data_IF_562303545461
#
_entry.id   IF_562303545461
#
_cell.length_a   1.000
_cell.length_b   1.000
_cell.length_c   1.000
_cell.angle_alpha   90.00
_cell.angle_beta   90.00
_cell.angle_gamma   90.00
#
_symmetry.space_group_name_H-M   'P 1'
#
loop_
_entity.id
_entity.type
_entity.pdbx_description
1 polymer ?
#
# COMPACT_ATOMS: atom_id res chain seq x y z
N UNK A 1 26.16 3.31 -2.70
CA UNK A 1 24.98 2.58 -3.28
C UNK A 1 24.15 2.42 -2.37
N UNK A 2 22.58 2.55 -2.76
CA UNK A 2 21.35 2.09 -1.34
C UNK A 2 21.20 0.94 -1.47
N UNK A 3 20.65 0.36 -0.52
CA UNK A 3 19.92 -0.67 -0.44
C UNK A 3 18.89 -1.13 -1.26
N UNK A 4 18.66 -2.43 -1.68
CA UNK A 4 17.50 -2.63 -2.33
C UNK A 4 16.09 -2.99 -1.18
N UNK A 5 14.98 -2.75 -1.89
CA UNK A 5 14.10 -2.70 -0.53
C UNK A 5 12.70 -3.06 -1.04
N UNK A 6 12.09 -3.22 0.18
CA UNK A 6 10.32 -3.98 0.35
C UNK A 6 9.65 -2.83 1.29
N UNK A 7 8.65 -2.26 -0.12
CA UNK A 7 7.28 -1.37 0.83
C UNK A 7 6.11 -2.35 0.94
N UNK A 8 5.95 -2.98 2.22
CA UNK A 8 4.64 -3.13 2.73
C UNK A 8 4.03 -2.22 2.74
N UNK A 9 2.72 -3.15 2.01
CA UNK A 9 1.24 -1.90 2.22
C UNK A 9 0.27 -2.38 1.98
N UNK A 10 -1.36 -2.04 2.07
CA UNK A 10 -2.41 -2.24 1.93
C UNK A 10 -2.48 -1.50 0.69
N UNK A 11 -4.16 -1.70 0.30
CA UNK A 11 -4.36 -0.51 -0.68
C UNK A 11 -5.17 -0.15 0.01
N UNK A 12 -5.19 1.46 -0.73
CA UNK A 12 -6.02 2.83 -0.29
C UNK A 12 -5.08 3.61 1.26
N UNK A 13 -4.07 3.43 1.11
CA UNK A 13 -2.58 3.65 1.70
C UNK A 13 -2.62 5.14 1.38
N UNK A 14 -2.76 5.41 0.05
CA UNK A 14 -1.90 6.36 -0.66
C UNK A 14 -0.41 6.14 -0.93
N UNK A 15 -0.20 5.00 -0.63
CA UNK A 15 1.87 4.43 -1.15
C UNK A 15 1.78 4.71 -2.69
N UNK A 16 1.35 4.45 -3.49
CA UNK A 16 1.58 4.87 -5.21
C UNK A 16 2.56 5.75 -5.16
N UNK A 17 2.10 6.86 -4.85
CA UNK A 17 3.05 7.79 -5.29
C UNK A 17 4.50 7.82 -4.45
N UNK A 18 4.46 8.19 -3.36
CA UNK A 18 5.87 8.00 -2.70
C UNK A 18 6.46 6.69 -2.90
N UNK A 19 5.80 5.23 -2.89
CA UNK A 19 6.48 4.32 -3.30
C UNK A 19 7.01 4.40 -4.82
N UNK A 20 6.49 4.83 -5.82
CA UNK A 20 6.87 5.61 -7.41
C UNK A 20 7.95 6.75 -6.98
N UNK A 21 8.35 7.84 -6.33
CA UNK A 21 8.92 8.62 -5.98
C UNK A 21 10.51 8.09 -5.50
N UNK A 22 10.72 6.50 -4.37
CA UNK A 22 11.69 6.22 -4.09
C UNK A 22 12.27 5.13 -5.04
N UNK A 23 11.33 4.54 -5.82
CA UNK A 23 11.56 3.63 -6.91
C UNK A 23 13.08 4.30 -7.56
N UNK A 24 11.92 5.37 -8.26
CA UNK A 24 12.42 6.37 -9.27
C UNK A 24 13.80 6.97 -8.61
N UNK A 25 14.40 7.20 -7.53
CA UNK A 25 15.41 7.26 -6.99
C UNK A 25 16.44 6.38 -6.41
N UNK A 26 15.81 4.90 -6.34
CA UNK A 26 17.12 4.12 -6.29
C UNK A 26 17.45 3.68 -7.51
N UNK A 27 19.13 3.04 -7.75
CA UNK A 27 19.69 2.48 -8.84
C UNK A 27 19.10 1.24 -8.89
N UNK A 28 18.60 0.22 -8.06
CA UNK A 28 18.56 -1.10 -7.74
C UNK A 28 16.96 -1.31 -9.00
N UNK A 29 17.35 -2.74 -9.42
CA UNK A 29 15.88 -3.31 -10.46
C UNK A 29 14.44 -3.14 -9.82
N UNK A 30 14.03 -1.80 -10.63
CA UNK A 30 12.71 -1.87 -10.68
C UNK A 30 11.23 -3.07 -10.83
N UNK A 31 10.78 -3.17 -10.94
CA UNK A 31 9.31 -3.78 -11.34
C UNK A 31 8.62 -3.14 -11.00
N UNK A 32 7.01 -3.92 -11.76
CA UNK A 32 5.73 -2.92 -11.51
C UNK A 32 5.63 -3.06 -10.07
N UNK A 33 4.82 -1.91 -9.81
CA UNK A 33 3.93 -2.20 -8.28
C UNK A 33 3.06 -3.57 -7.74
N UNK A 34 3.40 -4.17 -7.21
CA UNK A 34 2.63 -4.93 -6.46
C UNK A 34 2.28 -6.55 -7.37
N UNK A 35 3.83 -6.67 -7.72
CA UNK A 35 4.36 -7.85 -8.63
C UNK A 35 3.70 -9.46 -8.28
N UNK A 36 3.48 -9.75 -7.36
CA UNK A 36 2.92 -10.88 -6.77
C UNK A 36 1.35 -10.96 -6.97
N UNK A 37 0.50 -9.57 -7.22
CA UNK A 37 -1.11 -9.70 -8.22
C UNK A 37 -1.14 -10.72 -8.93
N UNK A 38 -2.13 -11.27 -8.68
CA UNK A 38 -2.43 -12.68 -10.23
C UNK A 38 -2.65 -12.21 -11.41
N UNK A 39 -3.01 -10.82 -11.59
CA UNK A 39 -2.78 -10.46 -12.82
C UNK A 39 -1.35 -9.69 -13.01
N UNK A 40 -0.25 -9.87 -12.34
CA UNK A 40 1.01 -9.32 -12.68
C UNK A 40 2.28 -10.05 -12.79
N UNK A 41 3.76 -9.39 -13.20
CA UNK A 41 4.60 -10.12 -13.77
C UNK A 41 4.78 -11.49 -12.99
N UNK A 42 4.82 -11.40 -11.29
CA UNK A 42 4.84 -13.14 -10.81
C UNK A 42 3.67 -13.14 -10.06
N UNK A 43 2.96 -12.81 -10.68
CA UNK A 43 1.12 -13.51 -10.08
C UNK A 43 1.35 -14.67 -10.64
N UNK A 44 2.05 -15.54 -11.55
CA UNK A 44 2.28 -17.14 -11.70
C UNK A 44 2.12 -17.54 -10.31
N UNK A 45 3.26 -17.64 -9.87
CA UNK A 45 3.55 -17.61 -8.35
C UNK A 45 2.51 -17.84 -7.31
N UNK A 46 2.01 -16.68 -7.46
CA UNK A 46 0.50 -16.43 -6.88
C UNK A 46 -0.74 -17.23 -7.13
N UNK A 47 -0.79 -17.56 -7.83
CA UNK A 47 -1.73 -18.34 -8.96
C UNK A 47 -1.24 -20.25 -8.38
N UNK A 48 -0.33 -19.87 -9.08
CA UNK A 48 0.23 -21.66 -8.86
C UNK A 48 0.40 -21.99 -6.93
N UNK A 49 0.55 -21.43 -6.57
CA UNK A 49 0.75 -21.54 -5.22
C UNK A 49 -0.60 -21.95 -4.35
N UNK A 50 -1.84 -20.88 -4.72
CA UNK A 50 -3.28 -21.49 -4.50
C UNK A 50 -3.94 -22.00 -5.34
N UNK A 51 -3.30 -22.79 -6.32
CA UNK A 51 -3.94 -23.92 -6.64
C UNK A 51 -3.34 -25.30 -6.24
N UNK A 52 -1.85 -25.41 -5.91
CA UNK A 52 -1.23 -26.09 -5.88
C UNK A 52 -0.92 -26.70 -4.31
N UNK A 53 -0.83 -25.68 -3.90
CA UNK A 53 -0.48 -25.28 -2.30
C UNK A 53 1.11 -25.93 -1.86
N UNK A 54 2.44 -25.56 -3.16
CA UNK A 54 2.97 -26.08 -3.28
C UNK A 54 4.31 -24.89 -2.35
N UNK A 55 4.56 -25.28 -1.37
CA UNK A 55 4.98 -24.27 -0.47
C UNK A 55 6.88 -24.01 -0.84
N UNK A 56 7.18 -25.19 -1.33
CA UNK A 56 8.48 -25.39 -2.16
C UNK A 56 8.80 -24.63 -3.42
N UNK A 57 8.27 -25.01 -4.32
CA UNK A 57 7.74 -24.37 -5.35
C UNK A 57 7.35 -22.30 -5.17
N UNK A 58 6.68 -21.91 -3.72
CA UNK A 58 6.67 -21.01 -4.14
C UNK A 58 7.79 -20.43 -3.51
N UNK A 59 8.24 -21.05 -3.09
CA UNK A 59 10.02 -20.20 -1.93
C UNK A 59 11.09 -19.96 -3.02
N UNK A 60 10.95 -21.14 -4.05
CA UNK A 60 11.81 -20.94 -5.16
C UNK A 60 11.71 -19.89 -6.08
N UNK A 61 10.58 -19.52 -6.26
CA UNK A 61 9.95 -18.39 -7.43
C UNK A 61 10.06 -17.12 -6.55
N UNK A 62 9.82 -17.27 -5.40
CA UNK A 62 9.70 -15.49 -4.55
C UNK A 62 11.75 -15.52 -4.65
N UNK A 63 12.65 -15.99 -4.19
CA UNK A 63 13.80 -16.28 -4.12
C UNK A 63 14.42 -16.03 -5.61
N UNK A 64 14.24 -16.24 -6.94
CA UNK A 64 14.25 -16.03 -7.79
C UNK A 64 13.74 -14.58 -8.40
N UNK A 65 12.61 -14.32 -8.16
CA UNK A 65 11.99 -13.04 -8.44
C UNK A 65 12.92 -12.10 -7.20
N UNK A 66 13.43 -12.16 -6.32
CA UNK A 66 14.54 -10.87 -5.31
C UNK A 66 15.34 -11.55 -5.70
N UNK A 67 16.53 -12.19 -6.39
CA UNK A 67 17.76 -12.66 -6.08
C UNK A 67 18.66 -11.45 -6.67
N UNK A 68 18.13 -10.91 -7.98
CA UNK A 68 18.59 -9.62 -8.69
C UNK A 68 18.71 -8.24 -7.61
N UNK A 69 18.02 -8.61 -6.46
CA UNK A 69 18.70 -7.13 -5.38
C UNK A 69 17.31 -6.02 -5.82
N UNK A 70 16.03 -6.67 -6.13
CA UNK A 70 15.15 -5.66 -6.70
C UNK A 70 14.20 -4.96 -5.59
N UNK A 71 13.45 -4.08 -5.84
CA UNK A 71 12.60 -2.81 -4.82
C UNK A 71 11.53 -3.23 -5.70
N UNK A 72 10.65 -3.38 -4.32
CA UNK A 72 8.98 -4.10 -4.57
C UNK A 72 8.39 -3.11 -3.58
N UNK A 73 7.22 -2.69 -3.96
CA UNK A 73 6.13 -2.62 -3.35
C UNK A 73 5.02 -3.70 -3.36
N UNK A 74 4.11 -4.20 -2.17
CA UNK A 74 3.77 -5.37 -2.12
C UNK A 74 2.99 -5.12 -1.24
N UNK A 75 1.86 -5.40 -1.80
CA UNK A 75 0.00 -5.52 -0.73
C UNK A 75 0.04 -6.63 -0.05
N UNK A 76 0.51 -6.91 0.92
CA UNK A 76 0.61 -8.01 2.21
C UNK A 76 -0.52 -8.40 2.45
N UNK A 77 -1.90 -7.46 1.88
CA UNK A 77 -3.66 -7.73 2.58
C UNK A 77 -3.67 -8.93 1.32
N UNK A 78 -3.55 -8.89 -0.18
CA UNK A 78 -4.16 -9.41 -0.87
C UNK A 78 -3.90 -10.73 -1.19
N UNK A 79 -2.50 -11.04 -1.19
CA UNK A 79 -1.84 -12.55 -1.34
C UNK A 79 -1.99 -13.41 0.18
N UNK A 80 -1.81 -14.76 -0.39
CA UNK A 80 -1.79 -15.49 0.71
C UNK A 80 -0.66 -15.54 1.57
N UNK A 81 -0.46 -15.76 3.18
CA UNK A 81 0.31 -15.29 3.86
C UNK A 81 1.63 -15.86 3.88
N UNK A 82 1.34 -16.94 3.26
CA UNK A 82 2.66 -17.83 2.55
C UNK A 82 3.98 -17.14 2.03
N UNK A 83 3.24 -16.67 1.08
CA UNK A 83 3.58 -15.70 0.06
C UNK A 83 4.60 -14.31 0.94
N UNK A 84 3.72 -13.86 1.71
CA UNK A 84 4.42 -12.49 2.66
C UNK A 84 5.70 -13.16 3.64
N UNK A 85 5.49 -14.42 4.14
CA UNK A 85 6.24 -15.14 4.38
C UNK A 85 7.82 -15.35 3.48
N UNK A 86 7.52 -16.34 2.77
CA UNK A 86 8.56 -16.23 1.62
C UNK A 86 9.15 -15.07 1.29
N UNK A 87 8.80 -13.85 1.19
CA UNK A 87 9.39 -12.51 0.72
C UNK A 87 10.45 -11.72 1.52
N UNK A 88 9.67 -11.99 2.82
CA UNK A 88 10.55 -11.67 4.14
C UNK A 88 11.83 -12.33 4.22
N UNK A 89 11.90 -13.96 4.48
CA UNK A 89 12.72 -14.65 3.91
C UNK A 89 14.04 -14.40 2.79
N UNK A 90 13.37 -14.09 1.92
CA UNK A 90 14.29 -13.76 0.46
C UNK A 90 14.54 -12.06 0.88
N UNK A 91 13.79 -11.56 1.17
CA UNK A 91 14.74 -10.00 1.56
C UNK A 91 15.66 -9.85 2.25
N UNK A 92 15.42 -10.63 3.90
CA UNK A 92 16.72 -10.59 4.65
C UNK A 92 18.11 -11.28 4.00
N UNK A 93 17.55 -12.77 3.30
CA UNK A 93 18.96 -13.33 2.70
C UNK A 93 19.33 -12.27 1.25
N UNK A 94 18.47 -11.03 0.54
CA UNK A 94 19.56 -10.55 0.17
C UNK A 94 19.73 -8.84 0.32
N UNK A 95 19.55 -8.81 1.82
CA UNK A 95 19.82 -7.68 2.56
C UNK A 95 18.72 -6.43 1.35
N UNK A 96 17.49 -6.89 1.72
CA UNK A 96 16.20 -5.53 1.37
C UNK A 96 16.07 -4.93 3.08
N UNK A 97 15.94 -3.73 2.63
CA UNK A 97 15.39 -2.96 3.69
C UNK A 97 14.02 -2.66 3.75
N UNK A 98 13.17 -2.98 4.95
CA UNK A 98 11.55 -3.19 5.28
C UNK A 98 11.19 -1.67 5.48
N UNK A 99 10.10 -1.28 4.41
CA UNK A 99 9.67 0.03 4.87
C UNK A 99 7.86 -0.23 4.98
N UNK A 100 7.11 -0.33 5.85
CA UNK A 100 5.71 -0.28 6.30
C UNK A 100 5.12 1.24 5.94
N UNK A 101 4.18 1.27 4.82
CA UNK A 101 3.74 2.05 4.56
C UNK A 101 2.28 1.87 5.09
N UNK A 102 1.27 2.32 5.71
CA UNK A 102 0.16 2.37 6.18
C UNK A 102 -0.63 4.19 6.57
N UNK A 103 -1.56 3.52 7.00
CA UNK A 103 -2.66 4.67 6.72
C UNK A 103 -3.31 4.74 8.40
N UNK A 104 -3.19 5.98 9.65
CA UNK A 104 -3.61 6.03 10.44
C UNK A 104 -5.44 6.22 10.81
N UNK A 105 -6.06 6.51 9.56
CA UNK A 105 -7.13 7.15 9.30
C UNK A 105 -7.84 5.59 8.82
N UNK A 106 -8.13 5.32 9.25
CA UNK A 106 -8.53 3.16 9.02
C UNK A 106 -9.88 2.96 8.44
N UNK A 107 -10.83 4.19 9.10
CA UNK A 107 -12.18 4.30 8.11
C UNK A 107 -12.21 4.82 7.11
N UNK A 108 -11.44 6.08 7.14
CA UNK A 108 -11.48 6.40 5.82
C UNK A 108 -10.59 5.89 4.34
N UNK A 109 -10.02 4.79 4.94
CA UNK A 109 -9.24 4.27 4.42
C UNK A 109 -10.17 2.86 3.71
N UNK A 110 -10.64 2.18 4.56
CA UNK A 110 -12.00 1.32 4.15
C UNK A 110 -12.97 2.27 3.17
N UNK A 111 -13.87 3.07 3.49
CA UNK A 111 -14.72 4.10 2.54
C UNK A 111 -14.08 4.51 1.62
N UNK A 112 -12.76 4.66 1.38
CA UNK A 112 -12.35 5.49 0.18
C UNK A 112 -12.03 3.79 -0.77
N UNK A 113 -12.09 2.80 -0.18
CA UNK A 113 -11.75 1.04 -0.63
C UNK A 113 -13.16 0.50 -1.35
N UNK A 114 -13.78 1.08 -0.40
CA UNK A 114 -15.60 0.07 -1.13
C UNK A 114 -15.86 1.88 -2.32
N UNK A 115 -15.70 2.70 -2.18
CA UNK A 115 -15.75 3.81 -3.32
C UNK A 115 -14.67 3.18 -5.00
N UNK A 116 -13.75 3.11 -4.09
CA UNK A 116 -12.71 2.15 -5.29
C UNK A 116 -13.81 1.09 -5.96
N UNK A 117 -14.51 0.54 -5.15
CA UNK A 117 -14.92 -0.76 -5.98
C UNK A 117 -15.75 -0.73 -6.76
N UNK A 118 -16.83 0.06 -5.77
CA UNK A 118 -18.56 0.80 -6.76
C UNK A 118 -18.24 1.38 -7.94
N UNK A 119 -17.52 2.80 -8.08
CA UNK A 119 -17.10 3.41 -8.66
C UNK A 119 -16.32 3.16 -10.07
N UNK A 120 -15.42 1.63 -9.46
CA UNK A 120 -14.31 1.67 -10.54
C UNK A 120 -12.77 2.67 -10.64
N UNK A 121 -12.97 3.17 -9.84
CA UNK A 121 -11.93 4.37 -9.76
C UNK A 121 -10.67 4.01 -8.98
N UNK A 122 -10.23 3.06 -9.43
CA UNK A 122 -8.74 2.52 -8.97
C UNK A 122 -7.56 3.63 -9.36
N UNK A 123 -7.60 4.29 -10.49
CA UNK A 123 -6.36 5.25 -10.52
C UNK A 123 -6.67 6.71 -10.40
N UNK A 124 -5.97 7.83 -10.53
CA UNK A 124 -6.62 9.52 -10.71
C UNK A 124 -7.43 9.46 -12.07
N UNK A 125 -7.01 9.33 -12.94
CA UNK A 125 -7.53 9.25 -14.73
C UNK A 125 -9.32 8.95 -14.16
N UNK A 126 -9.18 7.39 -13.93
CA UNK A 126 -10.73 6.92 -13.87
C UNK A 126 -11.18 7.31 -12.71
N UNK A 127 -10.83 7.94 -11.64
CA UNK A 127 -11.02 8.63 -10.74
C UNK A 127 -12.15 9.95 -11.11
N UNK A 128 -11.11 10.94 -11.87
CA UNK A 128 -11.64 12.48 -12.29
C UNK A 128 -12.66 11.95 -13.49
N UNK A 129 -12.96 11.30 -14.30
CA UNK A 129 -13.66 10.94 -14.99
C UNK A 129 -15.18 10.67 -14.84
N UNK A 130 -14.82 9.11 -13.37
CA UNK A 130 -16.43 8.99 -13.08
C UNK A 130 -16.94 9.91 -11.97
N UNK A 131 -16.04 10.46 -10.50
CA UNK A 131 -16.25 11.75 -9.52
C UNK A 131 -17.07 12.48 -10.38
N UNK A 132 -16.91 13.49 -11.57
CA UNK A 132 -17.81 13.96 -12.69
C UNK A 132 -18.62 13.68 -12.86
N UNK A 133 -18.78 12.64 -13.10
CA UNK A 133 -20.34 12.17 -13.62
C UNK A 133 -21.46 11.99 -12.65
N UNK A 134 -20.87 11.30 -11.40
CA UNK A 134 -21.45 11.28 -10.32
C UNK A 134 -21.93 12.27 -9.60
N UNK A 135 -21.34 13.30 -9.75
CA UNK A 135 -21.66 15.02 -9.44
C UNK A 135 -22.40 15.63 -10.12
N UNK A 136 -22.26 15.18 -11.78
CA UNK A 136 -23.50 16.03 -12.90
C UNK A 136 -24.76 14.83 -12.32
N UNK A 137 -25.02 14.16 -11.63
CA UNK A 137 -25.99 12.62 -11.36
C UNK A 137 -26.23 11.91 -12.58
N UNK A 138 -25.14 11.65 -13.12
CA UNK A 138 -25.25 10.52 -14.40
C UNK A 138 -24.61 9.49 -14.20
N UNK A 139 -24.00 9.60 -12.19
CA UNK A 139 -23.81 7.81 -12.11
C UNK A 139 -24.85 7.89 -10.71
N UNK A 140 -25.83 7.52 -10.52
CA UNK A 140 -26.24 7.16 -8.78
C UNK A 140 -25.42 6.27 -8.35
N UNK A 141 -24.95 6.56 -6.92
CA UNK A 141 -24.09 5.12 -5.98
C UNK A 141 -25.22 4.91 -5.32
N UNK A 142 -25.43 3.51 -5.41
CA UNK A 142 -25.97 2.09 -4.11
C UNK A 142 -25.88 2.60 -2.76
N UNK A 143 -26.43 2.28 -2.15
CA UNK A 143 -25.87 1.90 -0.63
C UNK A 143 -24.68 1.25 -1.10
N UNK A 144 -23.84 1.00 0.31
CA UNK A 144 -22.71 -0.24 0.83
C UNK A 144 -23.36 -0.74 1.38
N UNK A 145 -22.84 -2.00 0.98
CA UNK A 145 -23.55 -3.25 2.01
C UNK A 145 -22.45 -3.40 3.33
N UNK A 146 -23.27 -2.95 4.46
CA UNK A 146 -22.53 -2.65 5.87
C UNK A 146 -21.50 -3.92 6.34
N UNK A 147 -21.90 -5.00 5.82
CA UNK A 147 -20.85 -6.29 6.64
C UNK A 147 -19.66 -6.49 6.25
N UNK A 148 -19.37 -6.37 4.62
CA UNK A 148 -18.40 -6.59 3.62
C UNK A 148 -17.10 -5.53 3.71
N UNK A 149 -17.50 -4.07 4.46
CA UNK A 149 -16.65 -3.48 4.95
C UNK A 149 -16.16 -3.60 6.54
N UNK A 150 -16.94 -4.10 7.14
CA UNK A 150 -16.21 -4.42 8.56
C UNK A 150 -15.56 -5.75 8.25
N UNK A 151 -15.92 -7.25 7.88
CA UNK A 151 -15.14 -7.98 7.80
C UNK A 151 -13.49 -7.82 7.27
N UNK A 152 -13.97 -6.83 6.11
CA UNK A 152 -12.50 -6.24 5.30
C UNK A 152 -11.85 -5.65 6.48
N UNK A 153 -12.18 -4.77 7.42
CA UNK A 153 -11.11 -3.76 8.32
C UNK A 153 -11.06 -5.19 9.57
N UNK A 154 -11.34 -6.02 9.71
CA UNK A 154 -11.33 -7.27 10.45
C UNK A 154 -10.32 -8.10 10.25
N UNK A 155 -10.11 -8.81 8.59
CA UNK A 155 -9.12 -9.07 7.83
C UNK A 155 -7.71 -8.32 7.59
N UNK A 156 -7.73 -6.57 7.61
CA UNK A 156 -7.25 -5.97 7.12
C UNK A 156 -6.18 -6.17 9.06
N UNK A 157 -6.85 -5.76 9.81
CA UNK A 157 -5.97 -6.05 11.59
C UNK A 157 -5.14 -7.48 11.27
N UNK A 158 -6.15 -8.68 10.57
CA UNK A 158 -5.05 -9.76 11.07
C UNK A 158 -4.66 -9.46 9.97
N UNK A 159 -4.07 -9.25 9.10
CA UNK A 159 -2.78 -8.79 7.96
C UNK A 159 -2.12 -7.60 8.68
N UNK A 160 -2.11 -7.08 9.46
CA UNK A 160 -1.00 -6.08 10.07
C UNK A 160 -0.46 -6.95 11.03
N UNK A 161 -1.27 -7.29 11.93
CA UNK A 161 -0.65 -8.16 12.91
C UNK A 161 0.10 -9.57 12.47
N UNK A 162 -0.28 -10.21 11.74
CA UNK A 162 0.58 -11.20 10.89
C UNK A 162 2.00 -10.36 10.60
N UNK A 163 1.99 -9.55 9.41
CA UNK A 163 2.89 -8.66 9.19
C UNK A 163 3.75 -8.31 10.06
N UNK A 164 3.25 -7.70 11.50
CA UNK A 164 4.43 -7.81 12.68
C UNK A 164 4.78 -8.83 13.46
N UNK A 165 4.46 -9.56 13.29
CA UNK A 165 5.05 -10.78 14.05
C UNK A 165 6.29 -11.88 13.05
N UNK A 166 6.04 -11.23 11.72
CA UNK A 166 6.72 -11.23 10.97
C UNK A 166 7.94 -10.86 11.17
N UNK A 167 8.32 -9.54 11.47
CA UNK A 167 9.15 -8.51 11.45
C UNK A 167 9.64 -9.23 12.67
N UNK A 168 8.70 -9.57 14.45
CA UNK A 168 9.27 -9.86 15.09
C UNK A 168 10.28 -11.21 15.32
N UNK A 169 9.48 -11.90 14.19
CA UNK A 169 10.42 -13.50 14.15
C UNK A 169 11.92 -12.99 13.42
N UNK A 170 11.87 -12.30 12.46
CA UNK A 170 12.92 -12.26 11.67
C UNK A 170 13.72 -11.13 12.23
N UNK A 171 13.52 -10.59 13.55
CA UNK A 171 14.52 -9.82 13.86
C UNK A 171 14.80 -8.07 13.09
N UNK A 172 13.35 -7.74 12.45
CA UNK A 172 13.88 -6.77 11.31
C UNK A 172 12.65 -5.51 11.99
N UNK A 173 12.90 -4.40 11.66
CA UNK A 173 12.95 -3.24 12.08
C UNK A 173 12.58 -2.06 11.26
N UNK A 174 11.46 -2.55 10.92
CA UNK A 174 10.91 -1.60 9.40
C UNK A 174 11.22 -0.41 9.85
N UNK A 175 10.99 0.47 8.82
CA UNK A 175 11.11 2.00 8.11
C UNK A 175 9.50 2.10 8.32
N UNK A 176 8.10 2.57 9.50
CA UNK A 176 6.83 2.56 9.54
C UNK A 176 6.89 4.15 9.14
N UNK A 177 6.14 4.42 7.84
CA UNK A 177 5.65 5.99 7.46
C UNK A 177 4.27 6.11 7.31
N UNK A 178 3.19 6.67 7.78
CA UNK A 178 1.84 6.69 7.77
C UNK A 178 1.67 7.71 6.33
N UNK A 179 0.66 7.62 5.92
CA UNK A 179 -0.11 8.60 4.74
C UNK A 179 -0.04 9.91 5.29
N UNK A 180 -0.97 9.88 6.35
CA UNK A 180 -0.62 10.98 7.33
C UNK A 180 0.59 12.15 8.26
N UNK A 181 1.69 11.49 8.01
CA UNK A 181 2.87 11.53 8.25
C UNK A 181 3.58 12.56 6.72
N UNK A 182 3.01 11.77 5.74
CA UNK A 182 3.56 12.50 4.42
C UNK A 182 3.04 13.46 3.51
N UNK A 183 1.58 13.74 3.65
CA UNK A 183 0.74 14.43 3.26
C UNK A 183 -0.58 15.16 3.80
N UNK A 184 -0.03 14.95 5.23
CA UNK A 184 -1.03 15.80 6.01
C UNK A 184 -0.12 17.22 5.86
N UNK A 185 0.90 17.49 6.16
CA UNK A 185 1.85 18.96 6.14
C UNK A 185 2.83 19.09 5.22
N UNK A 186 3.31 19.59 4.65
CA UNK A 186 4.18 19.87 3.52
C UNK A 186 5.65 19.34 3.81
N UNK A 187 6.03 20.09 4.86
CA UNK A 187 6.98 20.82 5.41
C UNK A 187 7.87 19.25 6.18
N UNK A 188 7.17 19.28 7.27
CA UNK A 188 6.80 17.78 8.05
C UNK A 188 6.22 16.05 6.97
N UNK A 189 6.02 16.33 5.91
CA UNK A 189 6.36 15.36 4.76
C UNK A 189 7.70 14.82 4.13
N UNK A 190 8.07 16.36 4.32
CA UNK A 190 9.25 16.29 3.02
C UNK A 190 10.60 15.97 4.27
N UNK A 191 10.54 16.46 5.45
CA UNK A 191 11.38 15.80 6.28
C UNK A 191 11.03 14.21 6.51
N UNK A 192 10.05 14.07 6.46
CA UNK A 192 9.51 12.04 6.58
C UNK A 192 10.36 11.46 5.51
N UNK A 193 9.75 12.18 4.53
CA UNK A 193 10.47 11.88 3.08
C UNK A 193 12.05 11.67 3.10
N UNK A 194 12.90 12.92 3.78
CA UNK A 194 14.54 12.70 3.93
C UNK A 194 14.75 11.50 4.58
N UNK A 195 14.40 11.08 5.89
CA UNK A 195 14.36 9.91 6.63
C UNK A 195 14.31 8.76 6.14
N UNK A 196 13.23 8.35 5.53
CA UNK A 196 13.31 7.23 4.56
C UNK A 196 14.44 7.74 3.52
N UNK A 197 14.27 8.15 2.57
CA UNK A 197 15.87 8.05 1.93
C UNK A 197 16.99 7.76 2.97
N UNK A 198 17.13 8.29 3.24
CA UNK A 198 18.14 8.02 4.54
C UNK A 198 18.65 6.66 5.13
N UNK A 199 17.19 6.01 5.55
CA UNK A 199 16.92 4.81 5.57
C UNK A 199 17.46 3.94 4.60
N UNK A 200 17.45 4.23 3.42
CA UNK A 200 17.21 3.63 2.34
C UNK A 200 19.41 3.86 2.03
N UNK A 201 19.29 4.17 2.13
CA UNK A 201 20.88 5.00 1.86
C UNK A 201 20.83 5.65 0.40
N UNK A 202 19.45 6.20 -0.07
CA UNK A 202 19.49 6.63 -0.67
C UNK A 202 20.45 8.59 -0.92
N UNK A 203 21.10 8.75 -2.15
CA UNK A 203 21.90 9.77 -2.24
C UNK A 203 20.86 10.51 -2.69
N UNK A 204 20.50 11.62 -1.91
CA UNK A 204 20.01 13.24 -2.76
C UNK A 204 20.80 14.02 -3.40
N UNK A 205 21.90 13.90 -3.19
CA UNK A 205 22.77 14.72 -4.12
C UNK A 205 22.31 14.34 -5.42
N UNK A 206 22.46 12.91 -5.82
CA UNK A 206 22.43 12.35 -7.08
C UNK A 206 21.15 13.01 -7.70
N UNK A 207 20.42 13.47 -7.35
CA UNK A 207 19.28 13.80 -7.77
C UNK A 207 18.81 15.92 -8.19
N UNK A 208 19.38 16.08 -9.50
CA UNK A 208 19.55 17.76 -9.18
C UNK A 208 18.64 18.54 -9.07
N UNK A 209 16.96 17.37 -9.76
CA UNK A 209 15.57 17.76 -9.61
C UNK A 209 14.80 17.15 -8.23
N UNK A 210 15.79 16.80 -7.29
CA UNK A 210 15.13 15.99 -6.20
C UNK A 210 14.08 17.10 -5.48
N UNK A 211 13.88 18.32 -5.28
CA UNK A 211 13.02 19.21 -4.65
C UNK A 211 11.89 19.05 -5.05
N UNK A 212 11.98 19.45 -6.57
CA UNK A 212 10.61 18.85 -7.43
C UNK A 212 10.11 18.33 -7.19
N UNK A 213 10.43 16.73 -7.59
CA UNK A 213 10.30 15.62 -7.28
C UNK A 213 9.91 15.74 -6.22
N UNK A 214 10.16 15.48 -4.42
CA UNK A 214 8.99 15.45 -3.43
C UNK A 214 7.87 16.87 -3.44
N UNK A 215 8.13 17.70 -3.91
CA UNK A 215 6.98 18.69 -4.26
C UNK A 215 6.19 18.02 -4.94
N UNK A 216 6.44 17.77 -6.20
CA UNK A 216 5.34 17.26 -7.00
C UNK A 216 4.59 15.71 -6.56
N UNK A 217 5.43 14.72 -5.72
CA UNK A 217 4.86 13.84 -5.24
C UNK A 217 4.50 14.01 -3.78
N UNK A 218 4.11 15.13 -2.98
CA UNK A 218 3.31 15.34 -2.06
C UNK A 218 2.46 16.39 -2.34
N UNK A 219 2.26 17.30 -3.45
CA UNK A 219 1.05 17.57 -4.07
C UNK A 219 0.09 17.17 -4.79
N UNK A 220 0.78 15.92 -5.66
CA UNK A 220 0.00 15.30 -6.17
C UNK A 220 -0.70 13.96 -5.05
N UNK A 221 -1.82 15.13 -4.50
CA UNK A 221 -2.66 14.22 -3.67
C UNK A 221 -3.47 13.14 -4.14
N UNK A 222 -3.91 11.69 -3.75
CA UNK A 222 -4.34 10.48 -4.05
C UNK A 222 -5.77 11.30 -4.93
N UNK A 223 -7.06 10.26 -5.47
CA UNK A 223 -8.37 10.39 -5.94
C UNK A 223 -9.11 11.33 -5.51
N UNK A 224 -8.87 11.86 -4.41
CA UNK A 224 -9.81 12.90 -4.34
C UNK A 224 -11.53 12.53 -3.25
N UNK A 225 -11.33 11.14 -2.96
CA UNK A 225 -12.38 10.31 -3.07
C UNK A 225 -13.77 10.99 -2.04
N UNK A 226 -12.98 12.30 -1.09
CA UNK A 226 -14.07 13.31 -0.83
C UNK A 226 -15.26 13.81 -1.63
N UNK A 227 -14.74 13.84 -2.48
CA UNK A 227 -15.61 14.59 -3.47
C UNK A 227 -17.26 13.60 -3.29
N UNK A 228 -16.96 12.57 -3.61
CA UNK A 228 -18.09 11.53 -3.86
C UNK A 228 -18.60 11.09 -2.49
N UNK A 229 -18.01 10.93 -1.71
CA UNK A 229 -18.28 10.34 -0.22
C UNK A 229 -19.68 10.54 -0.06
N UNK A 230 -20.09 11.86 0.05
CA UNK A 230 -21.51 12.37 0.23
C UNK A 230 -23.03 11.95 -0.39
N UNK A 231 -22.14 11.42 -1.51
CA UNK A 231 -23.48 10.76 -2.54
C UNK A 231 -23.65 9.24 -2.41
N UNK A 232 -23.06 8.75 -1.59
CA UNK A 232 -23.62 7.26 -1.11
C UNK A 232 -24.60 6.98 -0.03
N UNK A 233 -25.92 6.75 -0.21
CA UNK A 233 -26.88 6.83 0.84
C UNK A 233 -27.12 6.64 2.24
N UNK A 234 -25.80 5.41 2.39
CA UNK A 234 -25.64 5.43 3.85
C UNK A 234 -24.09 5.27 4.10
N UNK A 235 -23.24 6.14 3.75
CA UNK A 235 -22.42 6.35 4.11
C UNK A 235 -21.60 6.86 5.73
N UNK A 236 -22.92 8.01 6.38
CA UNK A 236 -22.57 8.22 7.94
C UNK A 236 -22.93 6.95 8.23
N UNK A 237 -24.05 5.77 8.04
CA UNK A 237 -23.96 4.75 8.86
C UNK A 237 -23.09 3.96 8.71
N UNK A 238 -22.21 3.93 7.74
CA UNK A 238 -21.15 3.04 7.19
C UNK A 238 -19.76 3.31 7.99
N UNK A 239 -19.70 4.63 8.39
CA UNK A 239 -18.36 5.40 9.52
C UNK A 239 -18.76 5.07 10.36
N UNK A 240 -20.01 5.53 11.25
CA UNK A 240 -20.16 5.09 12.43
C UNK A 240 -19.69 4.01 12.80
N UNK A 241 -20.21 2.50 11.93
CA UNK A 241 -20.31 1.33 12.48
C UNK A 241 -18.06 0.65 12.25
N UNK A 242 -18.05 1.02 11.28
CA UNK A 242 -16.29 1.31 10.70
C UNK A 242 -15.73 2.13 12.20
N UNK A 243 -15.97 3.29 13.02
CA UNK A 243 -15.44 4.05 13.89
C UNK A 243 -15.59 3.26 15.05
N UNK A 244 -16.78 2.43 15.52
CA UNK A 244 -16.96 1.57 16.71
C UNK A 244 -16.62 0.45 16.07
N UNK A 245 -16.47 -0.25 15.14
CA UNK A 245 -14.84 -1.59 15.27
C UNK A 245 -13.37 -0.97 14.91
N UNK A 246 -13.18 0.02 14.96
CA UNK A 246 -11.46 0.48 14.87
C UNK A 246 -11.18 1.07 16.44
N UNK A 247 -12.55 1.76 17.47
CA UNK A 247 -12.47 1.89 18.26
C UNK A 247 -12.30 0.43 19.59
N UNK A 248 -12.86 -0.79 19.22
CA UNK A 248 -12.92 -1.73 19.65
C UNK A 248 -11.63 -2.93 20.17
N UNK A 249 -10.68 -2.50 18.65
CA UNK A 249 -9.66 -3.33 18.85
C UNK A 249 -8.21 -2.31 18.12
N UNK A 250 -8.22 -1.37 18.53
CA UNK A 250 -6.94 -0.24 17.62
C UNK A 250 -5.42 -0.87 17.71
N UNK A 251 -5.35 -1.50 16.40
CA UNK A 251 -3.66 -1.40 15.96
C UNK A 251 -3.23 -0.97 14.93
N UNK A 252 -2.10 -0.05 15.28
CA UNK A 252 -1.03 0.54 14.24
C UNK A 252 0.70 -0.18 14.31
N UNK A 253 1.19 -0.24 13.02
CA UNK A 253 2.26 -0.47 12.87
C UNK A 253 3.33 1.35 13.59
#
# INVERSE_FOLDING_TARGET
MSYPFLIWTMRRTGGTTLASLVMEMSEHLATEHEPFNVDRKFGAITRDFRQRGDLAALRAGVDEALAPGRKIKHCHEIVPSALNRALMEAGERYGNRHVVLDRRNEVDRIVSLELAKITGAWGKEAADANYQRIERGEITLAPIELEAPLRHLELCRNRRQQLARLFEEFGVDPFVIHFEDVYGDFDAGRARVQDLLAHLAIDRAAFPDYEKRVRDALLTRGQNTARITDFVPNISELRARLEEAVARDPFSF
#
